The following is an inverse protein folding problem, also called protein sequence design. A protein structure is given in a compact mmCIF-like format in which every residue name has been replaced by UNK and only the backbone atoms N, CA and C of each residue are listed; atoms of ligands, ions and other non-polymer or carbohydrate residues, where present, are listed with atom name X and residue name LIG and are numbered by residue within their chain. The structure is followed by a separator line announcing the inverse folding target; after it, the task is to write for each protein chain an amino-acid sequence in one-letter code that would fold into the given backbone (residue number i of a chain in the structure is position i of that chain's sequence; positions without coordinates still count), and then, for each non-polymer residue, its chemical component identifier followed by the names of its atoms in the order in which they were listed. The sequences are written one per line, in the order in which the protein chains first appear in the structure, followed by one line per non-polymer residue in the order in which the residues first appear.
data_IF_188995001801
#
_entry.id   IF_188995001801
#
_cell.length_a   1.000
_cell.length_b   1.000
_cell.length_c   1.000
_cell.angle_alpha   90.00
_cell.angle_beta   90.00
_cell.angle_gamma   90.00
#
_symmetry.space_group_name_H-M   'P 1'
#
loop_
_entity.id
_entity.type
_entity.pdbx_description
1 polymer ?
#
# COMPACT_ATOMS: atom_id res chain seq x y z
N UNK A 1 27.02 -6.58 -4.36
CA UNK A 1 25.62 -7.26 -4.31
C UNK A 1 25.10 -5.95 -3.63
N UNK A 2 25.56 -5.29 -2.49
CA UNK A 2 24.72 -4.14 -1.77
C UNK A 2 24.69 -3.11 -2.58
N UNK A 3 25.36 -2.30 -3.15
CA UNK A 3 25.26 -1.20 -3.95
C UNK A 3 24.03 -1.38 -5.80
N UNK A 4 23.70 -2.58 -5.90
CA UNK A 4 23.02 -3.03 -6.60
C UNK A 4 21.49 -3.19 -5.63
N UNK A 5 21.30 -3.37 -4.84
CA UNK A 5 19.90 -3.37 -3.67
C UNK A 5 20.59 -1.82 -3.55
N UNK A 6 21.06 -1.24 -3.16
CA UNK A 6 20.75 0.64 -2.63
C UNK A 6 20.87 1.52 -4.24
N UNK A 7 20.74 1.15 -5.54
CA UNK A 7 20.69 1.43 -6.70
C UNK A 7 19.21 1.08 -6.69
N UNK A 8 18.40 -0.17 -7.09
CA UNK A 8 17.32 -0.81 -6.53
C UNK A 8 16.66 0.16 -6.03
N UNK A 9 16.88 0.38 -4.83
CA UNK A 9 16.26 0.91 -3.89
C UNK A 9 16.03 2.81 -4.17
N UNK A 10 16.89 3.50 -4.60
CA UNK A 10 17.03 4.48 -5.43
C UNK A 10 16.19 5.12 -6.28
N UNK A 11 16.01 4.38 -7.17
CA UNK A 11 15.37 3.90 -8.87
C UNK A 11 13.64 3.59 -8.22
N UNK A 12 13.15 2.68 -7.19
CA UNK A 12 11.72 2.65 -7.11
C UNK A 12 11.36 3.42 -5.51
N UNK A 13 12.14 4.33 -4.55
CA UNK A 13 11.86 5.58 -3.93
C UNK A 13 10.78 6.88 -4.82
N UNK A 14 10.87 7.35 -5.48
CA UNK A 14 9.85 7.64 -6.07
C UNK A 14 8.52 6.74 -6.28
N UNK A 15 8.42 5.83 -6.65
CA UNK A 15 7.19 5.19 -6.99
C UNK A 15 6.45 4.67 -5.77
N UNK A 16 6.87 4.71 -4.27
CA UNK A 16 6.75 3.86 -3.32
C UNK A 16 5.04 4.67 -2.87
N UNK A 17 5.31 6.14 -2.84
CA UNK A 17 4.12 6.77 -2.28
C UNK A 17 2.89 6.77 -3.46
N UNK A 18 3.03 7.18 -5.09
CA UNK A 18 1.70 6.58 -6.00
C UNK A 18 1.43 5.51 -5.95
N UNK A 19 2.07 4.55 -5.55
CA UNK A 19 1.60 3.28 -5.33
C UNK A 19 0.75 2.62 -3.97
N UNK A 20 1.56 3.56 -3.12
CA UNK A 20 0.93 3.25 -2.19
C UNK A 20 -1.02 4.02 -1.98
N UNK A 21 -0.57 5.65 -2.63
CA UNK A 21 -2.27 6.43 -2.97
C UNK A 21 -3.06 5.26 -3.88
N UNK A 22 -2.34 4.93 -4.92
CA UNK A 22 -3.21 3.89 -5.85
C UNK A 22 -3.84 2.94 -5.26
N UNK A 23 -2.47 2.47 -4.11
CA UNK A 23 -3.42 1.05 -3.43
C UNK A 23 -4.77 1.61 -2.24
N UNK A 24 -4.83 2.51 -1.76
CA UNK A 24 -5.87 3.01 -1.00
C UNK A 24 -6.94 3.60 -1.98
N UNK A 25 -6.92 4.40 -2.96
CA UNK A 25 -7.81 4.63 -3.68
C UNK A 25 -8.35 3.43 -4.22
N UNK A 26 -7.45 2.33 -4.93
CA UNK A 26 -7.96 1.22 -4.98
C UNK A 26 -9.04 0.48 -3.83
N UNK A 27 -8.52 0.61 -2.70
CA UNK A 27 -9.23 0.00 -1.44
C UNK A 27 -10.63 0.86 -1.21
N UNK A 28 -10.48 2.13 -1.80
CA UNK A 28 -11.96 2.94 -1.21
C UNK A 28 -12.97 2.56 -2.17
N UNK A 29 -12.97 2.16 -3.67
CA UNK A 29 -13.13 1.56 -4.50
C UNK A 29 -14.10 0.46 -4.52
N UNK A 30 -13.17 -0.51 -4.12
CA UNK A 30 -13.18 -2.07 -3.72
C UNK A 30 -14.02 -1.88 -2.64
N UNK A 31 -13.99 -1.04 -1.70
CA UNK A 31 -15.16 -1.02 -0.35
C UNK A 31 -16.28 -0.71 -0.69
N UNK A 32 -16.45 0.70 -1.33
CA UNK A 32 -17.80 0.71 -2.50
C UNK A 32 -18.74 -0.44 -3.01
N UNK A 33 -17.61 -0.73 -3.72
CA UNK A 33 -18.02 -1.87 -4.98
C UNK A 33 -18.35 -3.30 -4.22
N UNK A 34 -18.29 -4.14 -2.97
CA UNK A 34 -17.90 -4.68 -2.33
C UNK A 34 -19.37 -4.53 -1.53
N UNK A 35 -19.95 -3.56 -0.81
CA UNK A 35 -21.03 -3.04 -0.10
C UNK A 35 -22.17 -2.91 -1.31
N UNK A 36 -21.87 -2.36 -2.16
CA UNK A 36 -23.12 -2.24 -3.81
C UNK A 36 -23.17 -3.71 -4.22
N UNK A 37 -22.38 -4.61 -3.89
CA UNK A 37 -22.29 -6.20 -4.45
C UNK A 37 -22.92 -6.87 -3.45
N UNK A 38 -23.02 -6.60 -2.07
CA UNK A 38 -23.99 -7.81 -1.34
C UNK A 38 -25.85 -6.95 -1.82
N UNK A 39 -25.80 -5.75 -2.31
CA UNK A 39 -27.56 -5.23 -2.58
C UNK A 39 -27.27 -6.04 -3.79
N UNK A 40 -26.94 -5.56 -4.95
CA UNK A 40 -26.85 -5.58 -6.32
C UNK A 40 -26.51 -6.89 -6.67
N UNK A 41 -25.71 -7.45 -5.93
CA UNK A 41 -25.26 -8.74 -6.83
C UNK A 41 -23.92 -8.21 -8.02
N UNK A 42 -23.33 -7.47 -8.25
CA UNK A 42 -22.94 -6.86 -9.49
C UNK A 42 -21.63 -5.94 -8.86
N UNK A 43 -20.61 -6.03 -8.76
CA UNK A 43 -19.38 -5.62 -8.11
C UNK A 43 -18.35 -6.30 -7.56
N UNK A 44 -18.73 -7.56 -6.96
CA UNK A 44 -17.95 -8.27 -6.07
C UNK A 44 -16.29 -8.88 -6.84
N UNK A 45 -16.22 -8.92 -7.71
CA UNK A 45 -14.74 -9.49 -9.00
C UNK A 45 -14.37 -8.12 -8.26
N UNK A 46 -14.66 -7.12 -8.52
CA UNK A 46 -13.59 -5.74 -8.84
C UNK A 46 -13.35 -5.30 -6.85
N UNK A 47 -14.38 -5.95 -6.32
CA UNK A 47 -14.42 -5.74 -4.79
C UNK A 47 -12.82 -6.78 -4.06
N UNK A 48 -12.96 -7.74 -5.39
CA UNK A 48 -11.60 -8.99 -5.30
C UNK A 48 -10.53 -8.43 -5.43
N UNK A 49 -10.53 -7.54 -6.59
CA UNK A 49 -9.63 -7.45 -7.38
C UNK A 49 -8.79 -5.99 -6.27
N UNK A 50 -9.54 -5.22 -6.11
CA UNK A 50 -9.48 -4.01 -5.09
C UNK A 50 -8.41 -4.49 -4.04
N UNK A 51 -8.87 -5.62 -3.25
CA UNK A 51 -9.00 -5.72 -2.02
C UNK A 51 -7.14 -6.68 -1.92
N UNK A 52 -7.55 -7.57 -3.19
CA UNK A 52 -5.86 -7.87 -3.55
C UNK A 52 -4.94 -6.98 -3.44
N UNK A 53 -5.17 -5.60 -4.60
CA UNK A 53 -4.24 -4.62 -4.92
C UNK A 53 -3.42 -4.49 -3.58
N UNK A 54 -4.72 -3.91 -2.27
CA UNK A 54 -4.07 -3.84 -1.23
C UNK A 54 -3.18 -4.41 -0.16
N UNK A 55 -3.21 -5.81 -0.33
CA UNK A 55 -2.91 -7.28 0.30
C UNK A 55 -1.67 -6.78 -0.34
N UNK A 56 -1.29 -6.56 -2.07
CA UNK A 56 -0.27 -6.86 -2.90
C UNK A 56 0.93 -5.63 -2.29
N UNK A 57 0.21 -4.30 -2.62
CA UNK A 57 1.23 -3.49 -2.09
C UNK A 57 1.72 -3.58 -0.53
N UNK A 58 0.66 -3.88 -0.03
CA UNK A 58 1.17 -3.83 1.76
C UNK A 58 2.19 -5.29 2.15
N UNK A 59 2.13 -6.50 1.58
CA UNK A 59 3.23 -7.33 1.03
C UNK A 59 4.50 -6.42 1.18
N UNK A 60 4.19 -6.21 -0.18
CA UNK A 60 5.79 -5.22 -1.04
C UNK A 60 6.22 -4.23 -0.31
N UNK A 61 5.47 -3.12 0.83
CA UNK A 61 5.88 -2.56 1.46
C UNK A 61 6.47 -3.07 2.70
N UNK A 62 6.21 -4.13 3.27
CA UNK A 62 6.92 -4.83 4.22
C UNK A 62 8.22 -5.70 3.86
N UNK A 63 8.02 -6.07 2.90
CA UNK A 63 9.59 -6.47 2.35
C UNK A 63 10.62 -5.67 1.68
N UNK A 64 10.22 -4.19 1.81
CA UNK A 64 10.76 -3.06 1.59
C UNK A 64 11.14 -2.85 2.96
N UNK A 65 10.55 -2.77 3.72
CA UNK A 65 10.56 -2.00 5.38
C UNK A 65 12.05 -3.24 6.01
N UNK A 66 11.92 -4.78 5.67
CA UNK A 66 12.65 -5.53 5.81
C UNK A 66 14.28 -5.60 4.60
N UNK A 67 13.89 -5.07 3.50
CA UNK A 67 15.33 -5.03 2.70
C UNK A 67 15.77 -3.73 3.64
N UNK A 68 15.23 -2.64 3.69
CA UNK A 68 15.83 -1.10 4.54
C UNK A 68 16.16 -1.27 5.89
N UNK A 69 16.07 -2.44 6.51
CA UNK A 69 16.58 -2.50 7.77
C UNK A 69 18.10 -3.01 7.45
N UNK A 70 17.87 -4.37 6.79
CA UNK A 70 19.08 -5.14 6.55
C UNK A 70 20.09 -4.43 6.10
N UNK A 71 19.65 -3.26 5.23
CA UNK A 71 20.61 -2.52 5.03
C UNK A 71 21.35 -1.26 5.46
N UNK A 72 20.97 -1.14 6.75
CA UNK A 72 20.63 -0.04 7.88
C UNK A 72 19.83 1.36 7.33
N UNK A 73 19.18 1.37 6.85
CA UNK A 73 18.10 2.39 6.32
C UNK A 73 16.55 1.94 7.05
N UNK A 74 16.33 3.27 7.79
CA UNK A 74 15.16 2.96 8.00
C UNK A 74 14.08 3.67 7.17
N UNK A 75 13.13 2.65 6.36
CA UNK A 75 12.55 2.88 5.61
C UNK A 75 11.20 3.78 5.63
N UNK A 76 10.86 5.10 4.99
CA UNK A 76 9.43 5.91 5.55
C UNK A 76 9.09 6.61 4.14
N UNK A 77 7.51 6.82 4.00
CA UNK A 77 6.85 7.51 3.30
C UNK A 77 6.63 8.68 3.45
N UNK A 78 7.04 9.58 2.67
CA UNK A 78 6.90 11.29 2.85
C UNK A 78 5.36 11.12 2.16
N UNK A 79 4.26 11.68 3.05
CA UNK A 79 3.25 12.13 2.42
C UNK A 79 2.62 13.67 2.29
N UNK A 80 3.68 14.51 2.86
CA UNK A 80 3.71 15.84 2.00
C UNK A 80 4.53 15.99 1.04
N UNK A 81 4.24 17.36 0.65
CA UNK A 81 4.60 17.90 -1.07
C UNK A 81 6.36 18.26 -0.38
N UNK A 82 7.24 17.92 -1.42
CA UNK A 82 8.67 18.24 -1.25
C UNK A 82 8.77 20.20 -0.79
N UNK A 83 7.97 21.00 -1.31
CA UNK A 83 7.80 21.79 -0.73
C UNK A 83 7.31 22.37 0.69
N UNK A 84 6.75 21.92 1.21
CA UNK A 84 6.51 21.83 2.65
C UNK A 84 7.87 21.76 3.29
N UNK A 85 8.52 23.07 3.83
CA UNK A 85 9.38 23.23 4.72
C UNK A 85 9.90 22.12 6.45
N UNK A 86 8.87 21.40 6.58
CA UNK A 86 8.33 20.19 7.96
C UNK A 86 8.64 18.96 7.24
N UNK A 87 9.81 18.69 6.74
CA UNK A 87 10.03 17.57 5.65
C UNK A 87 10.31 16.33 6.87
N UNK A 88 10.69 16.21 8.14
CA UNK A 88 10.44 15.20 9.10
C UNK A 88 9.53 14.84 9.81
N UNK A 89 8.01 15.43 9.59
CA UNK A 89 6.89 15.45 10.54
C UNK A 89 5.99 14.27 9.83
N UNK A 90 6.13 14.45 8.55
CA UNK A 90 5.36 13.48 7.95
C UNK A 90 5.61 12.34 7.30
N UNK A 91 6.62 11.95 7.89
CA UNK A 91 7.36 10.62 7.40
C UNK A 91 6.18 9.61 8.14
N UNK A 92 6.09 8.54 7.43
CA UNK A 92 5.41 7.08 8.06
C UNK A 92 6.34 5.98 7.57
N UNK A 93 6.25 5.37 8.52
CA UNK A 93 7.26 4.22 8.49
C UNK A 93 6.70 3.04 7.68
N UNK A 94 7.27 2.28 6.53
CA UNK A 94 6.64 1.49 5.80
C UNK A 94 6.34 0.13 6.10
N UNK A 95 6.15 -0.22 7.52
CA UNK A 95 5.50 -0.97 8.40
C UNK A 95 4.12 -0.79 8.37
N UNK A 96 4.06 0.54 9.04
CA UNK A 96 2.53 1.01 9.75
C UNK A 96 1.86 1.07 8.61
N UNK A 97 1.99 1.23 7.21
CA UNK A 97 1.23 1.48 6.11
C UNK A 97 0.93 0.38 5.63
N UNK A 98 2.12 -0.32 5.49
CA UNK A 98 1.85 -1.81 4.59
C UNK A 98 0.79 -2.84 5.87
N UNK A 99 1.21 -2.85 6.95
CA UNK A 99 0.02 -3.34 7.84
C UNK A 99 -1.53 -3.00 7.60
N UNK A 100 -1.56 -1.40 7.37
CA UNK A 100 -2.96 -0.77 7.09
C UNK A 100 -3.30 -1.11 6.04
N UNK A 101 -2.63 -1.10 4.97
CA UNK A 101 -3.26 -1.47 3.43
C UNK A 101 -3.44 -2.98 3.68
N UNK A 102 -2.56 -3.88 4.26
CA UNK A 102 -2.52 -4.91 4.21
C UNK A 102 -4.31 -5.53 4.82
N UNK A 103 -4.54 -4.89 6.25
CA UNK A 103 -5.94 -5.18 7.18
C UNK A 103 -6.94 -4.50 6.06
N UNK A 104 -6.65 -3.22 5.59
CA UNK A 104 -7.91 -2.94 4.61
C UNK A 104 -8.31 -3.86 3.51
N UNK A 105 -7.17 -4.40 2.99
CA UNK A 105 -7.13 -5.24 1.52
C UNK A 105 -8.08 -6.50 1.97
N UNK A 106 -7.82 -6.84 3.45
CA UNK A 106 -8.41 -8.14 4.04
C UNK A 106 -10.15 -7.76 4.42
N UNK A 107 -10.60 -6.58 4.44
CA UNK A 107 -11.75 -6.48 5.21
C UNK A 107 -12.60 -6.14 3.93
N UNK A 108 -12.16 -5.54 2.88
CA UNK A 108 -12.53 -5.34 1.46
C UNK A 108 -12.83 -6.67 0.97
N UNK A 109 -11.69 -7.68 0.55
CA UNK A 109 -12.07 -8.92 0.42
C UNK A 109 -13.05 -10.10 1.34
N UNK A 110 -12.99 -9.60 2.45
CA UNK A 110 -14.10 -10.29 3.10
C UNK A 110 -15.60 -9.89 3.03
N UNK A 111 -15.58 -8.83 2.78
CA UNK A 111 -16.72 -8.13 2.32
C UNK A 111 -17.37 -8.50 0.76
N UNK A 112 -16.72 -8.64 0.17
CA UNK A 112 -16.20 -9.43 -1.15
C UNK A 112 -17.22 -10.98 -1.23
N UNK A 113 -16.81 -11.51 -0.60
CA UNK A 113 -17.62 -12.92 -0.11
C UNK A 113 -16.76 -13.49 -0.92
N UNK A 114 -17.45 -15.08 -1.01
CA UNK A 114 -16.67 -16.36 -2.12
C UNK A 114 -17.51 -16.55 -2.57
N UNK A 115 -18.00 -16.21 -3.52
CA UNK A 115 -18.41 -16.84 -4.69
C UNK A 115 -17.58 -17.24 -5.72
#
# INVERSE_FOLDING_TARGET
MKQFMIDMMAMMMPYMRPATIFAGVALGIGLIAGILGRVSGSGQALARWCGFIGLAVGVFLLACEVAGRLLGFEPTILFAHPADRVLYQNQWPFWIVGLALMAAGYVVRAIAGRK
#
